data_IF_687697969060
#
_entry.id   IF_687697969060
#
_cell.length_a   1.000
_cell.length_b   1.000
_cell.length_c   1.000
_cell.angle_alpha   90.00
_cell.angle_beta   90.00
_cell.angle_gamma   90.00
#
_symmetry.space_group_name_H-M   'P 1'
#
loop_
_entity.id
_entity.type
_entity.pdbx_description
1 polymer ?
#
# COMPACT_ATOMS: atom_id res chain seq x y z
N UNK A 1 -23.89 -1.88 -2.99
CA UNK A 1 -23.71 -2.48 -1.82
C UNK A 1 -22.39 -3.50 -1.67
N UNK A 2 -21.36 -3.16 -1.25
CA UNK A 2 -20.50 -3.47 -1.53
C UNK A 2 -20.26 -4.74 -0.44
N UNK A 3 -20.60 -5.93 -0.83
CA UNK A 3 -20.01 -7.00 -0.35
C UNK A 3 -18.41 -7.34 0.61
N UNK A 4 -18.49 -6.72 1.58
CA UNK A 4 -16.95 -6.38 2.22
C UNK A 4 -16.00 -8.20 2.55
N UNK A 5 -15.74 -8.36 1.10
CA UNK A 5 -14.80 -9.66 1.35
C UNK A 5 -13.88 -9.96 2.30
N UNK A 6 -13.21 -9.07 2.87
CA UNK A 6 -12.39 -8.96 3.90
C UNK A 6 -13.03 -9.06 5.74
N UNK A 7 -12.77 -10.00 6.51
CA UNK A 7 -13.09 -9.69 7.82
C UNK A 7 -12.89 -8.75 8.35
N UNK A 8 -11.71 -8.37 8.20
CA UNK A 8 -10.98 -7.09 8.53
C UNK A 8 -11.81 -5.64 8.31
N UNK A 9 -12.30 -5.32 7.42
CA UNK A 9 -12.43 -4.41 6.85
C UNK A 9 -13.87 -4.39 7.63
N UNK A 10 -14.68 -5.66 7.51
CA UNK A 10 -16.50 -5.59 8.49
C UNK A 10 -16.00 -5.39 9.80
N UNK A 11 -14.86 -6.05 10.62
CA UNK A 11 -14.54 -5.18 12.05
C UNK A 11 -14.36 -3.70 11.89
N UNK A 12 -13.61 -3.03 11.14
CA UNK A 12 -13.47 -1.53 11.17
C UNK A 12 -14.98 -0.93 11.43
N UNK A 13 -15.85 -1.34 10.05
CA UNK A 13 -16.94 -1.08 10.07
C UNK A 13 -17.94 -0.78 10.58
N UNK A 14 -17.65 -1.75 12.01
CA UNK A 14 -18.39 -2.28 12.93
C UNK A 14 -17.70 -1.76 14.44
N UNK A 15 -16.44 -0.42 13.98
CA UNK A 15 -16.31 -0.18 14.85
C UNK A 15 -15.38 -1.32 15.98
N UNK A 16 -15.51 -2.64 15.82
CA UNK A 16 -14.82 -3.61 16.82
C UNK A 16 -13.38 -3.30 16.59
N UNK A 17 -12.64 -2.64 15.50
CA UNK A 17 -11.19 -1.97 15.72
C UNK A 17 -11.28 -0.56 15.80
N UNK A 18 -10.86 0.50 16.54
CA UNK A 18 -10.81 1.95 16.26
C UNK A 18 -9.92 1.91 15.11
N UNK A 19 -9.98 3.76 14.81
CA UNK A 19 -8.79 3.97 13.84
C UNK A 19 -7.74 3.80 13.88
N UNK A 20 -7.04 4.21 15.86
CA UNK A 20 -5.84 4.08 15.76
C UNK A 20 -5.06 3.13 15.70
N UNK A 21 -6.17 1.74 15.94
CA UNK A 21 -5.72 0.42 15.87
C UNK A 21 -5.50 0.26 14.36
N UNK A 22 -6.44 0.42 13.57
CA UNK A 22 -5.96 0.05 11.65
C UNK A 22 -5.12 1.15 11.47
N UNK A 23 -4.82 2.72 11.85
CA UNK A 23 -3.69 3.24 11.33
C UNK A 23 -2.36 2.15 11.73
N UNK A 24 -2.11 1.99 12.92
CA UNK A 24 -1.29 0.82 13.56
C UNK A 24 -1.22 0.05 12.77
N UNK A 25 -2.09 -0.74 12.34
CA UNK A 25 -1.81 -2.46 11.59
C UNK A 25 -1.59 -1.84 10.08
N UNK A 26 -1.84 -0.77 9.53
CA UNK A 26 -1.62 -0.21 7.67
C UNK A 26 -0.42 0.19 8.38
N UNK A 27 0.22 0.85 8.96
CA UNK A 27 1.68 1.25 9.45
C UNK A 27 2.40 0.25 9.56
N UNK A 28 2.14 -0.88 10.02
CA UNK A 28 3.22 -1.99 10.54
C UNK A 28 3.42 -2.84 9.08
N UNK A 29 2.19 -2.46 8.31
CA UNK A 29 2.24 -3.22 6.98
C UNK A 29 3.19 -2.63 5.77
N UNK A 30 3.01 -1.31 6.00
CA UNK A 30 3.98 -0.61 5.11
C UNK A 30 5.99 -0.99 5.74
N UNK A 31 5.95 -0.76 7.00
CA UNK A 31 7.20 -0.29 7.32
C UNK A 31 7.93 -1.96 7.78
N UNK A 32 7.08 -2.99 8.20
CA UNK A 32 7.87 -4.77 8.18
C UNK A 32 8.59 -5.00 7.30
N UNK A 33 7.75 -5.07 5.76
CA UNK A 33 8.29 -5.40 4.26
C UNK A 33 10.40 -4.57 4.14
N UNK A 34 10.47 -2.92 5.12
CA UNK A 34 11.54 -2.58 5.39
C UNK A 34 12.85 -3.51 6.03
N UNK A 35 12.12 -4.33 6.90
CA UNK A 35 13.49 -4.84 7.42
C UNK A 35 13.82 -5.84 6.50
N UNK A 36 13.94 -5.91 5.45
CA UNK A 36 14.50 -7.06 4.52
C UNK A 36 14.85 -6.00 3.17
N UNK A 37 16.14 -6.81 3.00
CA UNK A 37 16.47 -6.58 0.89
C UNK A 37 15.51 -7.11 0.23
N UNK A 38 14.92 -8.17 0.40
CA UNK A 38 13.78 -9.28 -0.26
C UNK A 38 13.01 -9.78 0.45
N UNK A 39 11.67 -10.09 -0.86
CA UNK A 39 10.59 -10.77 0.26
C UNK A 39 10.61 -12.16 0.54
N UNK A 40 11.77 -12.82 0.69
CA UNK A 40 11.91 -14.21 0.76
C UNK A 40 11.92 -14.80 2.56
N UNK A 41 12.29 -14.15 3.15
CA UNK A 41 12.45 -14.42 4.19
C UNK A 41 11.19 -13.89 5.63
N UNK A 42 10.41 -12.73 5.30
CA UNK A 42 9.61 -11.97 6.09
C UNK A 42 8.61 -13.19 6.16
N UNK A 43 8.55 -12.89 7.75
CA UNK A 43 6.93 -14.06 8.11
C UNK A 43 5.59 -12.80 8.84
N UNK A 44 5.35 -13.60 8.72
CA UNK A 44 3.59 -12.75 9.73
C UNK A 44 4.02 -12.24 10.98
N UNK A 45 4.78 -13.02 11.45
CA UNK A 45 5.35 -12.83 12.91
C UNK A 45 6.30 -11.63 12.75
N UNK A 46 6.86 -11.11 11.58
CA UNK A 46 7.61 -9.79 11.92
C UNK A 46 6.67 -8.56 12.28
N UNK A 47 5.39 -8.54 11.35
CA UNK A 47 3.99 -7.80 11.41
C UNK A 47 3.88 -7.84 13.10
N UNK A 48 3.49 -9.06 12.93
CA UNK A 48 2.34 -9.05 14.50
C UNK A 48 3.17 -8.81 15.65
N UNK A 49 4.56 -8.76 15.62
CA UNK A 49 5.66 -8.52 16.73
C UNK A 49 6.15 -6.86 16.71
N UNK A 50 5.89 -6.27 15.97
CA UNK A 50 5.73 -4.83 15.60
C UNK A 50 5.17 -4.08 15.41
N UNK A 51 3.31 -4.71 15.78
CA UNK A 51 2.93 -3.63 16.16
C UNK A 51 2.70 -3.27 17.90
N UNK A 52 2.81 -2.16 18.20
CA UNK A 52 2.62 -1.57 19.32
C UNK A 52 1.40 -1.26 20.37
N UNK A 53 0.51 -1.63 19.63
CA UNK A 53 -0.91 -1.97 20.60
C UNK A 53 -1.16 -3.53 20.83
N UNK A 54 -1.98 -3.54 21.52
CA UNK A 54 -2.74 -4.96 21.81
C UNK A 54 -4.11 -5.35 21.44
N UNK A 55 -4.02 -6.01 20.23
CA UNK A 55 -5.43 -6.80 19.71
C UNK A 55 -6.28 -7.29 20.06
N UNK A 56 -7.59 -6.90 19.85
CA UNK A 56 -8.52 -7.77 20.60
C UNK A 56 -8.35 -9.89 19.94
N UNK A 57 -8.80 -10.45 21.66
CA UNK A 57 -9.52 -11.28 20.43
C UNK A 57 -10.20 -11.78 18.89
N UNK A 58 -10.26 -11.12 19.12
CA UNK A 58 -11.53 -11.14 18.29
C UNK A 58 -11.13 -10.98 16.58
N UNK A 59 -10.14 -10.00 17.00
CA UNK A 59 -10.23 -9.14 15.49
C UNK A 59 -8.03 -9.70 15.00
N UNK A 60 -7.64 -10.09 16.00
CA UNK A 60 -6.24 -11.09 16.01
C UNK A 60 -6.45 -11.84 14.86
N UNK A 61 -7.19 -12.72 14.18
CA UNK A 61 -7.43 -13.53 13.13
C UNK A 61 -7.54 -13.19 11.88
N UNK A 62 -8.03 -12.17 12.07
CA UNK A 62 -8.56 -11.20 10.69
C UNK A 62 -7.26 -10.09 10.36
N UNK A 63 -6.34 -10.05 11.33
CA UNK A 63 -5.18 -9.11 11.28
C UNK A 63 -4.16 -9.51 10.96
N UNK A 64 -3.85 -11.02 11.25
CA UNK A 64 -3.38 -12.62 11.05
C UNK A 64 -3.17 -12.90 8.77
N UNK A 65 -4.47 -13.05 8.90
CA UNK A 65 -4.86 -13.29 7.18
C UNK A 65 -4.57 -11.89 6.67
N UNK A 66 -4.55 -10.47 7.19
CA UNK A 66 -4.10 -9.53 6.10
C UNK A 66 -2.55 -9.66 6.09
N UNK A 67 -1.77 -9.82 7.41
CA UNK A 67 -0.23 -10.34 7.41
C UNK A 67 0.53 -11.17 6.43
N UNK A 68 -0.21 -12.60 6.60
CA UNK A 68 -0.45 -13.43 5.39
C UNK A 68 -0.45 -13.47 4.22
N UNK A 69 -1.14 -12.22 3.61
CA UNK A 69 -1.85 -11.74 2.23
C UNK A 69 -0.29 -10.80 1.86
N UNK A 70 0.25 -10.29 2.87
CA UNK A 70 1.53 -9.72 2.62
C UNK A 70 2.36 -10.20 2.51
N UNK A 71 2.78 -11.33 3.38
CA UNK A 71 4.23 -12.14 3.09
C UNK A 71 3.74 -12.80 1.57
N UNK A 72 2.65 -13.16 1.22
CA UNK A 72 2.48 -13.68 -0.22
C UNK A 72 2.72 -12.43 -1.18
N UNK A 73 2.55 -11.57 -1.26
CA UNK A 73 2.58 -10.64 -1.93
C UNK A 73 4.14 -10.32 -1.89
N UNK A 74 4.97 -9.90 -0.34
CA UNK A 74 5.91 -10.08 -0.88
C UNK A 74 6.90 -11.04 -1.51
N UNK A 75 6.67 -12.20 -1.85
CA UNK A 75 7.19 -13.64 -2.17
C UNK A 75 6.98 -13.45 -3.68
N UNK A 76 5.79 -12.52 -4.30
CA UNK A 76 5.91 -12.04 -5.43
C UNK A 76 7.27 -11.28 -6.02
N UNK A 77 7.73 -10.70 -5.23
CA UNK A 77 9.29 -9.81 -5.71
C UNK A 77 10.65 -10.21 -5.26
N UNK A 78 11.10 -12.06 -5.43
CA UNK A 78 12.07 -11.81 -4.86
C UNK A 78 13.68 -11.09 -5.62
N UNK A 79 13.69 -10.52 -5.91
CA UNK A 79 14.62 -9.62 -6.70
C UNK A 79 14.44 -7.73 -5.90
N UNK A 80 15.72 -7.52 -5.09
CA UNK A 80 16.19 -6.67 -4.67
C UNK A 80 15.38 -4.76 -5.66
N UNK A 81 15.46 -4.34 -6.43
CA UNK A 81 14.80 -3.76 -7.29
C UNK A 81 13.69 -3.73 -7.27
N UNK A 82 13.07 -5.23 -7.72
CA UNK A 82 11.67 -5.06 -7.59
C UNK A 82 10.59 -5.03 -6.22
N UNK A 83 11.28 -5.74 -5.10
CA UNK A 83 11.21 -5.64 -3.93
C UNK A 83 11.12 -4.37 -3.22
N UNK A 84 12.18 -3.53 -3.35
CA UNK A 84 11.84 -2.02 -2.94
C UNK A 84 11.10 -1.16 -3.51
N UNK A 85 10.35 -1.26 -5.00
CA UNK A 85 9.42 -0.85 -5.17
C UNK A 85 8.24 -1.35 -4.89
N UNK A 86 8.47 -2.77 -4.46
CA UNK A 86 7.05 -2.95 -3.92
C UNK A 86 6.65 -2.47 -2.82
N UNK A 87 8.20 -2.17 -1.87
CA UNK A 87 7.72 -1.45 -0.46
C UNK A 87 7.23 0.06 -0.79
N UNK A 88 7.89 0.88 -1.73
CA UNK A 88 7.63 1.83 -1.96
C UNK A 88 6.05 2.02 -2.24
N UNK A 89 5.62 0.99 -3.13
CA UNK A 89 4.07 0.83 -3.32
C UNK A 89 3.47 1.01 -2.43
N UNK A 90 3.73 0.12 -1.18
CA UNK A 90 3.20 -0.36 -0.05
C UNK A 90 3.09 0.58 0.63
N UNK A 91 4.46 1.80 0.94
CA UNK A 91 4.27 3.07 1.74
C UNK A 91 2.96 4.03 0.78
N UNK A 92 3.11 3.88 -0.45
CA UNK A 92 1.80 5.49 -1.03
C UNK A 92 0.76 4.98 -0.74
N UNK A 93 0.50 3.12 -0.64
CA UNK A 93 -0.95 2.42 -0.32
C UNK A 93 -1.25 2.93 0.76
N UNK A 94 -0.71 2.79 2.11
CA UNK A 94 -1.11 3.85 3.43
C UNK A 94 -0.92 5.27 3.16
N UNK A 95 -0.18 5.67 2.53
CA UNK A 95 -0.44 7.58 2.50
C UNK A 95 -2.17 7.63 2.22
N UNK A 96 -1.87 7.23 0.95
CA UNK A 96 -3.49 7.20 0.10
C UNK A 96 -4.86 6.78 0.87
N UNK A 97 -4.67 5.78 1.75
CA UNK A 97 -5.71 5.34 2.69
C UNK A 97 -6.17 5.92 3.93
N UNK A 98 -4.69 6.91 4.35
CA UNK A 98 -4.85 7.82 5.25
C UNK A 98 -5.32 9.41 4.64
N UNK A 99 -5.34 9.64 3.31
CA UNK A 99 -6.02 10.83 2.67
C UNK A 99 -7.07 10.37 2.15
N UNK A 100 -8.08 9.17 2.81
CA UNK A 100 -9.36 9.08 2.21
C UNK A 100 -9.61 8.54 0.69
N UNK A 101 -8.27 8.68 -0.08
CA UNK A 101 -8.01 8.64 -1.50
C UNK A 101 -8.61 6.67 -1.55
N UNK A 102 -8.30 6.29 -0.59
CA UNK A 102 -8.68 4.17 -0.58
C UNK A 102 -9.32 4.20 0.13
N UNK A 103 -10.46 3.08 -0.16
CA UNK A 103 -10.88 2.33 1.06
C UNK A 103 -10.06 1.34 1.47
N UNK A 104 -10.51 0.78 2.61
CA UNK A 104 -9.71 0.06 3.48
C UNK A 104 -10.24 -1.69 2.56
N UNK A 105 -11.47 -2.03 1.88
CA UNK A 105 -11.51 -2.78 0.99
C UNK A 105 -11.21 -2.95 -0.78
N UNK A 106 -10.65 -1.84 -0.88
CA UNK A 106 -10.13 -1.39 -2.15
C UNK A 106 -8.26 -2.18 -1.74
N UNK A 107 -8.15 -1.24 -0.63
CA UNK A 107 -6.26 -1.17 -0.06
C UNK A 107 -6.28 -2.99 -0.18
N UNK A 108 -6.92 -3.86 0.50
CA UNK A 108 -7.12 -5.10 0.89
C UNK A 108 -7.04 -5.99 -0.61
N UNK A 109 -7.83 -5.55 -1.02
CA UNK A 109 -8.17 -6.03 -2.58
C UNK A 109 -7.11 -5.61 -3.96
N UNK A 110 -6.66 -4.80 -3.34
CA UNK A 110 -4.93 -4.52 -4.43
C UNK A 110 -4.31 -5.69 -3.91
N UNK A 111 -3.67 -5.73 -2.58
CA UNK A 111 -3.03 -6.30 -2.29
C UNK A 111 -3.22 -7.85 -2.57
N UNK A 112 -4.36 -8.47 -2.12
CA UNK A 112 -4.69 -10.07 -2.76
C UNK A 112 -4.32 -10.00 -4.12
N UNK A 113 -4.46 -9.14 -4.98
CA UNK A 113 -4.36 -9.62 -6.49
C UNK A 113 -2.77 -9.08 -6.25
N UNK A 114 -2.00 -8.68 -6.17
CA UNK A 114 -0.51 -8.68 -6.19
C UNK A 114 -0.30 -10.35 -5.35
N UNK A 115 -0.57 -10.60 -4.24
CA UNK A 115 -0.44 -11.78 -4.01
C UNK A 115 -0.75 -13.08 -4.36
N UNK A 116 -1.44 -13.00 -5.45
CA UNK A 116 -2.17 -13.91 -5.96
C UNK A 116 -1.69 -13.52 -7.67
N UNK A 117 -0.66 -12.31 -7.89
CA UNK A 117 0.26 -12.34 -8.80
C UNK A 117 -0.81 -11.59 -9.97
N UNK A 118 -2.14 -11.52 -9.61
CA UNK A 118 -3.08 -11.03 -10.88
C UNK A 118 -2.81 -10.00 -11.00
N UNK A 119 -2.27 -8.80 -10.29
CA UNK A 119 -1.64 -7.51 -10.33
C UNK A 119 -0.26 -6.86 -10.99
N UNK A 120 0.14 -6.39 -11.88
CA UNK A 120 1.70 -6.35 -11.35
C UNK A 120 1.87 -4.76 -10.93
N UNK A 121 3.25 -4.92 -10.46
CA UNK A 121 3.36 -3.22 -9.66
C UNK A 121 2.97 -2.12 -10.81
N UNK A 122 2.66 -1.00 -10.85
CA UNK A 122 2.99 0.21 -11.34
C UNK A 122 4.54 0.52 -12.12
N UNK A 123 4.67 0.65 -13.39
CA UNK A 123 5.57 0.36 -13.98
C UNK A 123 5.81 1.94 -14.77
N UNK A 124 6.86 3.07 -14.46
CA UNK A 124 7.11 4.34 -14.78
C UNK A 124 8.36 4.39 -15.63
N UNK A 125 8.44 5.30 -16.30
CA UNK A 125 9.26 5.72 -17.04
C UNK A 125 9.99 7.35 -16.61
N UNK A 126 10.27 7.10 -15.05
CA UNK A 126 9.82 8.78 -14.83
C UNK A 126 11.12 10.27 -15.70
N UNK A 127 12.55 9.43 -15.82
CA UNK A 127 13.47 10.15 -16.62
C UNK A 127 12.56 10.76 -17.88
N UNK A 128 11.81 9.80 -18.99
CA UNK A 128 11.29 10.25 -19.92
C UNK A 128 10.16 11.04 -19.87
N UNK A 129 9.46 11.07 -18.39
CA UNK A 129 8.24 11.81 -18.15
C UNK A 129 8.48 14.00 -17.64
N UNK A 130 9.92 13.53 -16.79
CA UNK A 130 10.20 14.66 -15.71
C UNK A 130 11.47 14.88 -16.32
N UNK A 131 12.41 14.08 -17.17
CA UNK A 131 13.60 14.38 -17.53
C UNK A 131 14.83 14.18 -16.42
N UNK A 132 15.61 14.48 -16.23
CA UNK A 132 16.81 13.98 -15.42
C UNK A 132 16.11 14.17 -13.63
N UNK A 133 16.28 13.50 -13.01
CA UNK A 133 15.82 13.14 -11.92
C UNK A 133 17.04 12.76 -10.60
N UNK A 134 17.08 12.56 -9.30
CA UNK A 134 17.70 12.02 -8.90
C UNK A 134 18.26 10.81 -8.37
N UNK A 135 18.88 9.96 -7.88
CA UNK A 135 19.36 8.22 -7.50
C UNK A 135 18.22 7.81 -6.86
N UNK A 136 17.06 7.18 -7.19
CA UNK A 136 16.66 6.58 -6.26
C UNK A 136 14.95 7.35 -6.13
N UNK A 137 14.51 7.69 -7.12
CA UNK A 137 13.08 8.48 -7.32
C UNK A 137 12.13 7.54 -7.90
N UNK A 138 11.20 6.96 -7.25
CA UNK A 138 10.56 5.97 -6.55
C UNK A 138 8.45 6.81 -6.72
N UNK A 139 7.91 5.98 -6.67
CA UNK A 139 6.68 6.10 -7.36
C UNK A 139 5.94 7.08 -6.01
N UNK A 140 6.28 7.04 -4.76
CA UNK A 140 6.09 8.49 -3.44
C UNK A 140 6.29 9.35 -4.26
N UNK A 141 7.45 9.69 -4.30
CA UNK A 141 7.94 10.60 -5.42
C UNK A 141 7.47 11.27 -6.08
N UNK A 142 7.47 10.62 -7.21
CA UNK A 142 6.35 10.83 -8.42
C UNK A 142 4.77 11.43 -7.66
N UNK A 143 4.10 11.19 -6.66
CA UNK A 143 3.12 11.44 -5.81
C UNK A 143 2.96 12.77 -5.76
N UNK A 144 4.42 12.90 -5.18
CA UNK A 144 4.29 14.24 -4.51
C UNK A 144 4.75 15.23 -5.00
N UNK A 145 5.77 15.18 -6.43
CA UNK A 145 5.59 15.70 -7.54
C UNK A 145 4.15 16.06 -8.55
N UNK A 146 3.39 15.17 -8.57
CA UNK A 146 2.45 15.02 -8.75
C UNK A 146 0.99 16.45 -7.56
N UNK A 147 1.17 16.14 -6.85
CA UNK A 147 0.76 17.13 -5.41
C UNK A 147 0.96 18.67 -5.96
N UNK A 148 2.09 18.27 -6.03
CA UNK A 148 3.15 20.09 -6.03
C UNK A 148 2.49 21.12 -7.11
N UNK A 149 2.53 19.98 -8.32
CA UNK A 149 1.77 20.52 -9.33
C UNK A 149 0.66 20.96 -9.45
N UNK A 150 -0.58 19.98 -9.22
CA UNK A 150 -1.74 20.08 -8.82
C UNK A 150 -1.83 21.73 -7.80
N UNK A 151 -0.90 21.36 -6.69
CA UNK A 151 -1.18 22.65 -6.06
C UNK A 151 -0.90 24.20 -6.53
N UNK A 152 -0.18 24.31 -7.48
CA UNK A 152 0.61 25.32 -8.00
C UNK A 152 -0.43 25.99 -9.06
N UNK A 153 -1.26 24.54 -9.68
CA UNK A 153 -2.26 24.87 -10.72
C UNK A 153 -2.78 23.68 -10.75
N UNK A 154 -4.69 23.84 -9.79
CA UNK A 154 -5.25 23.15 -10.06
C UNK A 154 -5.84 22.69 -11.43
N UNK A 155 -5.76 23.18 -12.26
CA UNK A 155 -6.16 22.55 -14.03
C UNK A 155 -4.94 22.53 -14.61
N UNK A 156 -3.99 21.49 -14.09
CA UNK A 156 -2.74 20.88 -14.74
C UNK A 156 -3.21 19.65 -15.29
N UNK A 157 -3.62 19.44 -16.50
CA UNK A 157 -4.32 18.40 -17.15
C UNK A 157 -3.62 17.28 -17.33
N UNK A 158 -1.99 17.30 -17.27
CA UNK A 158 -0.55 16.53 -17.15
C UNK A 158 -1.21 15.76 -16.04
N UNK A 159 -0.23 16.29 -14.66
CA UNK A 159 -0.75 16.19 -13.47
C UNK A 159 -2.09 15.20 -13.13
N UNK A 160 -3.08 15.97 -13.81
CA UNK A 160 -4.50 15.56 -13.16
C UNK A 160 -4.24 13.77 -13.94
N UNK A 161 -4.37 13.57 -15.20
CA UNK A 161 -4.18 12.42 -15.40
C UNK A 161 -3.39 11.49 -15.01
N UNK A 162 -1.96 11.99 -14.59
CA UNK A 162 -0.85 10.99 -14.54
C UNK A 162 -1.41 10.45 -12.83
N UNK A 163 -2.01 11.39 -11.90
CA UNK A 163 -2.41 11.54 -10.50
C UNK A 163 -3.62 9.82 -10.89
N UNK A 164 -4.54 10.33 -11.26
CA UNK A 164 -5.52 9.17 -12.36
C UNK A 164 -5.37 8.17 -12.17
N UNK A 165 -4.46 7.81 -13.15
CA UNK A 165 -3.75 6.68 -13.88
C UNK A 165 -2.94 5.82 -12.38
N UNK A 166 -1.93 6.65 -11.63
CA UNK A 166 -1.71 6.34 -10.63
C UNK A 166 -2.66 5.52 -9.29
N UNK A 167 -3.60 6.61 -9.51
CA UNK A 167 -4.80 6.14 -8.14
C UNK A 167 -5.44 4.71 -9.10
N UNK A 168 -5.79 4.38 -10.15
CA UNK A 168 -6.18 3.27 -10.86
C UNK A 168 -5.04 1.98 -10.51
N UNK A 169 -3.52 2.65 -11.03
CA UNK A 169 -2.93 1.25 -10.54
C UNK A 169 -2.62 0.93 -9.46
N UNK A 170 -2.99 1.89 -8.15
CA UNK A 170 -3.17 1.48 -6.44
C UNK A 170 -4.20 0.91 -6.43
N UNK A 171 -5.12 0.88 -6.88
CA UNK A 171 -6.67 0.36 -6.69
C UNK A 171 -7.65 1.06 -6.30
N UNK A 172 -7.61 2.32 -6.47
CA UNK A 172 -8.48 3.19 -6.09
C UNK A 172 -9.40 3.32 -7.11
N UNK A 173 -9.62 2.94 -8.11
CA UNK A 173 -11.22 2.98 -9.50
C UNK A 173 -11.02 1.29 -9.60
#
# INVERSE_FOLDING_TARGET
MIITAFKLASLYEQKQITTNEMEEIVRILAQAPLLYDDGQIIQVHDFVNGLEITLQPSARPAVIELYELAVQACRQYPDNSTYEHFQDALGLQAELWQEEVLTLAMWMNWLKQIAEGGRTLPEYHFEAMLGALPDGFMIHDFYDELRYQLEQNPSNDWAMQERDRLYAAMGAK
#
